data_IF_373320324940
#
_entry.id   IF_373320324940
#
_cell.length_a   1.000
_cell.length_b   1.000
_cell.length_c   1.000
_cell.angle_alpha   90.00
_cell.angle_beta   90.00
_cell.angle_gamma   90.00
#
_symmetry.space_group_name_H-M   'P 1'
#
loop_
_entity.id
_entity.type
_entity.pdbx_description
1 polymer ?
#
# COMPACT_ATOMS: atom_id res chain seq x y z
N UNK A 1 -18.40 -2.21 51.31
CA UNK A 1 -19.49 -1.83 50.14
C UNK A 1 -18.76 -0.08 49.68
N UNK A 2 -17.50 -0.29 48.71
CA UNK A 2 -17.44 0.10 47.21
C UNK A 2 -17.09 1.42 46.77
N UNK A 3 -16.32 1.55 46.57
CA UNK A 3 -15.73 2.97 45.45
C UNK A 3 -16.13 4.54 45.90
N UNK A 4 -14.89 5.09 45.46
CA UNK A 4 -13.99 5.88 44.69
C UNK A 4 -12.80 6.27 44.93
N UNK A 5 -11.59 6.01 44.30
CA UNK A 5 -10.31 6.85 44.76
C UNK A 5 -10.43 7.73 42.73
N UNK A 6 -10.05 8.54 42.96
CA UNK A 6 -9.89 9.40 42.11
C UNK A 6 -8.61 10.17 42.13
N UNK A 7 -7.58 9.48 41.22
CA UNK A 7 -6.16 10.09 41.03
C UNK A 7 -5.89 10.47 39.99
N UNK A 8 -5.89 12.03 39.48
CA UNK A 8 -5.29 12.37 38.71
C UNK A 8 -4.01 12.23 37.83
N UNK A 9 -4.30 11.24 36.93
CA UNK A 9 -3.08 10.87 35.84
C UNK A 9 -3.47 11.83 34.68
N UNK A 10 -2.44 13.15 34.73
CA UNK A 10 -1.72 13.73 33.73
C UNK A 10 -0.90 12.91 32.46
N UNK A 11 -1.93 12.48 31.54
CA UNK A 11 -1.59 11.90 29.86
C UNK A 11 -1.06 13.43 29.56
N UNK A 12 0.51 13.19 29.24
CA UNK A 12 0.93 14.04 28.30
C UNK A 12 1.51 13.61 27.20
N UNK A 13 0.17 13.97 26.18
CA UNK A 13 0.50 13.00 24.64
C UNK A 13 1.32 13.72 23.63
N UNK A 14 2.71 13.68 23.79
CA UNK A 14 3.53 14.10 22.52
C UNK A 14 2.76 13.70 21.22
N UNK A 15 2.21 14.63 21.18
CA UNK A 15 1.83 14.54 19.37
C UNK A 15 3.03 14.41 18.61
N UNK A 16 3.95 13.29 17.82
CA UNK A 16 4.64 13.06 16.89
C UNK A 16 4.10 13.61 15.81
N UNK A 17 4.43 14.57 15.33
CA UNK A 17 4.54 15.16 13.93
C UNK A 17 4.93 14.35 12.80
N UNK A 18 3.81 13.20 12.12
CA UNK A 18 4.68 12.46 11.02
C UNK A 18 4.62 13.03 10.03
N UNK A 19 6.06 13.54 9.66
CA UNK A 19 5.82 13.97 8.13
C UNK A 19 5.86 13.13 7.49
N UNK A 20 4.41 13.28 6.87
CA UNK A 20 3.95 12.31 5.51
C UNK A 20 4.81 12.81 4.91
N UNK A 21 5.78 12.46 3.98
CA UNK A 21 6.64 12.78 2.61
C UNK A 21 5.32 12.71 1.50
N UNK A 22 4.51 13.54 1.44
CA UNK A 22 3.54 13.88 -0.09
C UNK A 22 4.34 13.49 -1.11
N UNK A 23 4.16 12.09 -1.63
CA UNK A 23 4.64 12.07 -2.76
C UNK A 23 4.07 13.05 -3.89
N UNK A 24 4.74 14.07 -4.18
CA UNK A 24 3.81 15.27 -5.55
C UNK A 24 3.76 14.43 -6.43
N UNK A 25 2.85 13.75 -6.66
CA UNK A 25 2.51 13.31 -8.40
C UNK A 25 2.24 14.37 -8.94
N UNK A 26 3.13 14.70 -10.09
CA UNK A 26 2.48 15.77 -10.98
C UNK A 26 1.27 15.51 -12.00
N UNK A 27 0.23 14.39 -11.58
CA UNK A 27 -0.82 13.99 -12.20
C UNK A 27 -1.95 14.77 -11.68
N UNK A 28 -3.37 15.16 -12.15
CA UNK A 28 -4.49 15.67 -11.66
C UNK A 28 -5.54 14.48 -10.83
N UNK A 29 -5.11 14.78 -9.71
CA UNK A 29 -6.01 13.60 -9.03
C UNK A 29 -7.56 14.15 -9.32
N UNK A 30 -8.92 13.26 -9.49
CA UNK A 30 -10.05 14.28 -10.13
C UNK A 30 -10.71 12.75 -9.20
N UNK A 31 -12.27 13.14 -9.48
CA UNK A 31 -13.10 12.55 -8.55
C UNK A 31 -14.61 13.30 -8.94
N UNK A 32 -15.71 12.39 -9.64
CA UNK A 32 -16.55 12.97 -10.18
C UNK A 32 -17.89 12.55 -8.98
N UNK A 33 -18.86 12.71 -8.57
CA UNK A 33 -19.98 12.80 -8.12
C UNK A 33 -21.11 13.10 -8.53
N UNK A 34 -22.40 12.44 -8.67
CA UNK A 34 -23.69 12.39 -8.56
C UNK A 34 -24.42 12.61 -7.77
N UNK A 35 -25.73 13.45 -7.67
CA UNK A 35 -26.72 13.63 -6.37
C UNK A 35 -27.86 13.05 -6.52
N UNK A 36 -27.66 12.15 -8.22
CA UNK A 36 -29.46 11.39 -8.45
C UNK A 36 -28.30 10.00 -8.43
N UNK A 37 -29.79 8.84 -8.26
CA UNK A 37 -29.16 7.32 -8.21
C UNK A 37 -29.66 6.96 -9.74
N UNK A 38 -28.80 5.72 -9.92
CA UNK A 38 -29.30 4.60 -11.31
C UNK A 38 -30.70 4.98 -11.40
N UNK A 39 -31.14 5.38 -12.76
CA UNK A 39 -32.30 4.40 -13.06
C UNK A 39 -33.58 6.38 -12.73
N UNK A 40 -33.46 6.83 -12.16
CA UNK A 40 -33.89 8.36 -12.08
C UNK A 40 -34.96 8.50 -13.47
N UNK A 41 -36.34 8.29 -13.44
CA UNK A 41 -36.93 8.80 -14.21
C UNK A 41 -37.61 10.22 -14.42
N UNK A 42 -37.29 10.93 -15.90
CA UNK A 42 -37.92 12.09 -15.93
C UNK A 42 -38.64 12.42 -17.01
N UNK A 43 -40.25 12.85 -16.32
CA UNK A 43 -41.42 13.00 -17.07
C UNK A 43 -41.81 14.26 -17.41
N UNK A 44 -41.33 15.15 -16.80
CA UNK A 44 -41.58 16.54 -17.45
C UNK A 44 -40.01 16.95 -17.22
N UNK A 45 -39.58 17.89 -16.26
CA UNK A 45 -38.70 18.73 -15.45
C UNK A 45 -37.61 18.47 -14.40
N UNK A 46 -36.73 18.37 -14.73
CA UNK A 46 -35.68 17.99 -13.48
C UNK A 46 -34.78 18.59 -13.50
N UNK A 47 -33.94 19.03 -12.56
CA UNK A 47 -32.38 19.15 -12.61
C UNK A 47 -31.72 18.31 -12.02
N UNK A 48 -30.61 17.58 -12.68
CA UNK A 48 -29.71 16.84 -12.26
C UNK A 48 -28.26 17.45 -11.86
N UNK A 49 -27.62 17.02 -10.86
CA UNK A 49 -26.44 17.87 -9.93
C UNK A 49 -26.10 16.66 -9.64
N UNK A 50 -24.30 17.10 -9.48
CA UNK A 50 -23.46 16.92 -8.57
C UNK A 50 -22.48 17.43 -8.20
N UNK A 51 -21.16 16.74 -8.02
CA UNK A 51 -19.94 17.57 -7.55
C UNK A 51 -18.42 16.94 -8.69
N UNK A 52 -18.07 17.91 -8.69
CA UNK A 52 -16.26 17.48 -9.40
C UNK A 52 -15.42 17.93 -8.28
N UNK A 53 -14.51 17.15 -7.81
CA UNK A 53 -13.64 17.06 -6.83
C UNK A 53 -12.19 17.72 -7.42
N UNK A 54 -11.32 18.21 -7.79
CA UNK A 54 -9.62 18.20 -8.70
C UNK A 54 -8.91 18.34 -7.60
N UNK A 55 -7.67 18.27 -7.82
CA UNK A 55 -6.41 18.41 -7.12
C UNK A 55 -5.70 19.98 -8.20
N UNK A 56 -6.09 20.18 -9.41
CA UNK A 56 -6.04 21.54 -10.31
C UNK A 56 -7.71 22.74 -10.37
N UNK A 57 -7.30 23.76 -10.49
CA UNK A 57 -8.39 24.35 -10.51
C UNK A 57 -8.26 24.58 -11.81
N UNK A 58 -7.49 24.73 -12.73
CA UNK A 58 -7.25 24.71 -14.08
C UNK A 58 -8.01 23.52 -15.21
N UNK A 59 -8.72 22.87 -14.53
CA UNK A 59 -9.78 22.00 -15.50
C UNK A 59 -11.10 22.44 -15.87
N UNK A 60 -11.25 22.05 -16.94
CA UNK A 60 -12.62 22.33 -17.76
C UNK A 60 -13.70 20.77 -17.54
N UNK A 61 -14.70 21.34 -17.12
CA UNK A 61 -15.94 20.18 -17.04
C UNK A 61 -17.05 20.17 -17.56
N UNK A 62 -16.99 18.89 -18.67
CA UNK A 62 -17.83 19.05 -19.51
C UNK A 62 -18.96 17.97 -19.41
N UNK A 63 -20.26 17.98 -19.72
CA UNK A 63 -20.97 17.17 -20.22
C UNK A 63 -22.11 16.57 -21.12
N UNK A 64 -22.25 15.06 -21.58
CA UNK A 64 -23.34 15.27 -22.85
C UNK A 64 -23.94 14.06 -22.60
N UNK A 65 -25.11 14.01 -23.03
CA UNK A 65 -26.16 13.03 -23.16
C UNK A 65 -26.31 11.88 -24.01
N UNK A 66 -26.45 10.61 -23.46
CA UNK A 66 -26.28 9.52 -24.71
C UNK A 66 -27.77 8.87 -24.77
N UNK A 67 -27.99 8.35 -25.77
CA UNK A 67 -29.59 7.63 -25.91
C UNK A 67 -29.01 6.14 -26.12
N UNK A 68 -29.83 5.08 -25.78
CA UNK A 68 -29.34 3.81 -26.01
C UNK A 68 -28.64 3.22 -26.98
N UNK A 69 -28.76 4.13 -28.48
CA UNK A 69 -27.97 3.18 -29.36
C UNK A 69 -26.67 4.04 -29.42
N UNK A 70 -26.24 4.94 -28.51
CA UNK A 70 -24.90 5.80 -28.10
C UNK A 70 -25.10 6.75 -28.88
N UNK A 71 -26.06 7.33 -29.48
CA UNK A 71 -26.08 8.45 -30.12
C UNK A 71 -26.15 9.73 -29.45
N UNK A 72 -24.96 11.12 -29.64
CA UNK A 72 -25.55 12.00 -28.19
C UNK A 72 -26.13 13.21 -28.96
N UNK A 73 -26.99 13.11 -27.90
CA UNK A 73 -28.39 14.14 -27.95
C UNK A 73 -27.86 15.35 -27.56
N UNK A 74 -27.48 15.67 -26.96
CA UNK A 74 -27.02 17.07 -26.41
C UNK A 74 -25.56 16.89 -25.49
N UNK A 75 -24.88 18.12 -25.64
CA UNK A 75 -23.15 18.36 -24.53
C UNK A 75 -23.43 19.58 -24.24
N UNK A 76 -22.42 20.46 -23.53
CA UNK A 76 -22.00 21.36 -23.37
C UNK A 76 -20.65 21.67 -22.15
N UNK A 77 -20.34 22.81 -21.74
CA UNK A 77 -19.12 22.54 -20.56
C UNK A 77 -20.11 23.39 -19.74
N UNK A 78 -19.92 23.15 -18.39
CA UNK A 78 -20.73 23.89 -17.13
C UNK A 78 -19.21 25.16 -17.02
N UNK A 79 -19.97 26.05 -17.64
CA UNK A 79 -18.81 27.67 -17.61
C UNK A 79 -19.37 28.54 -17.07
N UNK A 80 -18.40 28.99 -15.84
CA UNK A 80 -17.49 30.10 -15.71
C UNK A 80 -17.89 31.28 -14.68
N UNK A 81 -19.61 31.35 -14.97
CA UNK A 81 -20.46 32.39 -14.04
C UNK A 81 -20.65 32.75 -13.25
N UNK A 82 -20.97 31.30 -12.51
CA UNK A 82 -21.66 31.02 -11.30
C UNK A 82 -21.35 29.59 -10.77
N UNK A 83 -20.19 28.93 -11.25
CA UNK A 83 -19.91 27.86 -10.60
C UNK A 83 -18.19 27.47 -10.69
N UNK A 84 -17.83 28.27 -9.78
CA UNK A 84 -16.09 28.10 -9.47
C UNK A 84 -15.77 26.94 -8.84
N UNK A 85 -14.42 26.50 -8.93
CA UNK A 85 -14.18 25.49 -7.71
C UNK A 85 -13.22 26.12 -6.80
N UNK A 86 -13.76 25.87 -5.60
CA UNK A 86 -13.68 26.37 -4.43
C UNK A 86 -13.23 25.31 -3.83
N UNK A 87 -11.87 25.98 -2.54
CA UNK A 87 -11.19 25.03 -2.33
C UNK A 87 -11.45 24.41 -0.66
N UNK A 88 -11.48 23.25 -1.14
CA UNK A 88 -11.92 21.75 0.26
C UNK A 88 -10.81 21.35 1.18
N UNK A 89 -9.78 21.28 1.04
CA UNK A 89 -8.69 20.88 1.72
C UNK A 89 -7.35 21.68 1.01
N UNK A 90 -6.36 22.02 1.47
CA UNK A 90 -5.00 22.08 0.92
C UNK A 90 -4.76 21.11 -0.30
N UNK A 91 -4.22 21.77 -1.30
CA UNK A 91 -4.62 21.15 -3.06
C UNK A 91 -5.33 20.56 -3.23
N UNK A 92 -6.69 20.55 -2.80
CA UNK A 92 -8.10 20.01 -3.44
C UNK A 92 -9.11 20.78 -3.80
N UNK A 93 -10.03 20.89 -4.79
CA UNK A 93 -10.94 22.09 -5.14
C UNK A 93 -12.45 21.10 -5.39
N UNK A 94 -13.49 21.45 -5.08
CA UNK A 94 -14.33 21.53 -5.59
C UNK A 94 -15.21 22.23 -6.23
N UNK A 95 -15.92 21.74 -7.36
CA UNK A 95 -17.10 22.80 -8.75
C UNK A 95 -18.72 21.47 -8.13
N UNK A 96 -19.64 22.16 -8.23
CA UNK A 96 -21.12 22.01 -7.94
C UNK A 96 -21.41 22.22 -9.61
N UNK A 97 -22.17 21.21 -10.33
CA UNK A 97 -22.30 21.24 -11.15
C UNK A 97 -23.96 20.98 -11.28
N UNK A 98 -24.79 21.88 -11.86
CA UNK A 98 -26.05 21.28 -12.18
C UNK A 98 -26.96 21.44 -13.62
N UNK A 99 -27.69 20.54 -14.37
CA UNK A 99 -28.17 20.54 -15.70
C UNK A 99 -30.05 20.10 -15.49
N UNK A 100 -30.69 21.30 -16.36
CA UNK A 100 -32.15 21.38 -16.42
C UNK A 100 -32.25 20.38 -17.81
N UNK A 101 -33.21 19.13 -17.48
CA UNK A 101 -33.49 18.36 -18.44
C UNK A 101 -35.08 18.57 -18.79
N UNK A 102 -35.30 18.85 -19.74
CA UNK A 102 -36.92 18.79 -19.98
C UNK A 102 -37.36 17.50 -20.89
N UNK A 103 -38.31 16.67 -20.08
CA UNK A 103 -38.35 15.19 -21.64
C UNK A 103 -38.88 16.09 -22.61
N UNK A 104 -39.74 16.83 -23.35
CA UNK A 104 -40.17 17.14 -24.03
C UNK A 104 -38.78 17.97 -25.33
N UNK A 105 -37.81 18.11 -24.64
CA UNK A 105 -36.71 18.78 -25.86
C UNK A 105 -36.34 17.26 -26.03
N UNK A 106 -36.83 16.18 -25.59
CA UNK A 106 -35.51 14.60 -26.28
C UNK A 106 -37.03 13.67 -26.38
N UNK A 107 -35.96 12.33 -27.15
CA UNK A 107 -36.92 11.35 -27.19
C UNK A 107 -37.09 10.33 -26.05
N UNK A 108 -37.86 9.23 -25.82
CA UNK A 108 -38.48 8.76 -24.51
C UNK A 108 -36.91 7.75 -25.13
N UNK A 109 -35.80 7.94 -24.13
CA UNK A 109 -35.04 6.44 -23.96
C UNK A 109 -34.24 6.30 -22.55
N UNK A 110 -33.48 4.89 -22.25
CA UNK A 110 -32.75 4.60 -21.57
C UNK A 110 -31.39 5.62 -21.88
N UNK A 111 -31.34 6.60 -21.14
CA UNK A 111 -29.81 7.64 -21.44
C UNK A 111 -29.00 7.39 -20.63
N UNK A 112 -27.62 8.01 -20.82
CA UNK A 112 -26.85 7.66 -19.87
C UNK A 112 -26.13 9.60 -20.10
N UNK A 113 -25.85 9.86 -18.84
CA UNK A 113 -25.33 11.01 -18.62
C UNK A 113 -24.00 10.96 -18.28
N UNK A 114 -23.33 11.70 -19.13
CA UNK A 114 -21.35 11.55 -18.70
C UNK A 114 -20.87 12.79 -18.49
N UNK A 115 -20.41 13.38 -17.33
CA UNK A 115 -19.36 14.16 -17.26
C UNK A 115 -17.78 13.37 -17.29
N UNK A 116 -17.34 14.71 -17.73
CA UNK A 116 -16.02 14.51 -18.35
C UNK A 116 -14.96 15.70 -17.90
N UNK A 117 -13.66 15.32 -16.88
CA UNK A 117 -12.61 16.49 -16.85
C UNK A 117 -11.89 16.48 -17.22
N UNK A 118 -11.40 17.38 -18.18
CA UNK A 118 -10.39 17.73 -19.01
C UNK A 118 -9.27 19.12 -18.35
N UNK A 119 -7.91 18.32 -18.94
CA UNK A 119 -6.78 18.88 -18.09
C UNK A 119 -6.18 18.82 -19.20
N UNK A 120 -5.46 20.66 -19.72
CA UNK A 120 -4.66 20.47 -21.08
C UNK A 120 -4.99 19.64 -22.24
N UNK A 121 -6.61 20.19 -22.70
CA UNK A 121 -7.39 19.26 -23.68
C UNK A 121 -7.43 17.63 -23.91
N UNK A 122 -6.92 17.38 -22.34
CA UNK A 122 -6.86 16.09 -22.33
C UNK A 122 -8.11 15.63 -21.15
N UNK A 123 -8.98 14.15 -21.88
CA UNK A 123 -9.84 13.79 -20.66
C UNK A 123 -8.90 13.50 -19.78
N UNK A 124 -8.86 13.71 -18.32
CA UNK A 124 -8.33 13.06 -17.28
C UNK A 124 -9.26 11.69 -16.63
N UNK A 125 -10.47 12.06 -16.66
CA UNK A 125 -11.43 11.10 -15.73
C UNK A 125 -13.12 11.63 -16.55
N UNK A 126 -13.34 10.55 -16.60
CA UNK A 126 -14.90 10.26 -17.03
C UNK A 126 -15.81 9.25 -16.11
N UNK A 127 -17.14 9.89 -15.53
CA UNK A 127 -18.02 8.77 -15.45
C UNK A 127 -19.43 9.09 -15.78
N UNK A 128 -20.32 8.19 -15.41
CA UNK A 128 -21.36 8.00 -16.69
C UNK A 128 -22.65 7.26 -15.43
N UNK A 129 -23.57 8.44 -15.31
CA UNK A 129 -24.90 7.59 -14.63
C UNK A 129 -26.10 7.45 -15.75
N UNK A 130 -26.53 6.38 -15.52
CA UNK A 130 -27.93 6.33 -16.20
C UNK A 130 -28.87 6.61 -15.55
N UNK A 131 -29.72 7.42 -16.53
CA UNK A 131 -30.97 7.98 -16.23
C UNK A 131 -32.43 7.37 -17.65
N UNK A 132 -33.37 7.93 -17.30
CA UNK A 132 -34.68 7.35 -18.38
C UNK A 132 -35.00 9.18 -18.49
N UNK A 133 -35.71 9.29 -19.19
CA UNK A 133 -36.26 10.29 -19.84
C UNK A 133 -37.90 9.77 -20.60
N UNK A 134 -38.99 9.97 -20.04
CA UNK A 134 -40.01 9.57 -20.62
C UNK A 134 -40.67 10.86 -21.00
N UNK A 135 -40.64 10.96 -22.51
CA UNK A 135 -41.54 11.72 -23.52
C UNK A 135 -42.82 11.14 -23.51
N UNK A 136 -44.23 11.79 -23.24
CA UNK A 136 -45.38 10.88 -24.02
C UNK A 136 -45.70 11.33 -24.81
N UNK A 137 -44.45 11.70 -26.27
CA UNK A 137 -45.00 11.90 -27.37
C UNK A 137 -44.34 11.07 -28.07
N UNK A 138 -43.53 10.39 -27.67
CA UNK A 138 -42.58 9.01 -28.58
C UNK A 138 -43.04 7.90 -27.86
N UNK A 139 -42.52 6.69 -28.53
CA UNK A 139 -42.80 5.39 -28.03
C UNK A 139 -41.10 5.39 -27.40
N UNK A 140 -41.15 4.42 -26.26
CA UNK A 140 -40.20 4.30 -25.24
C UNK A 140 -39.12 3.07 -26.14
N UNK A 141 -38.07 3.52 -26.19
CA UNK A 141 -37.12 1.80 -26.83
C UNK A 141 -36.83 0.91 -25.95
N UNK A 142 -37.49 1.01 -24.08
CA UNK A 142 -37.42 -0.10 -23.72
C UNK A 142 -36.15 -1.05 -23.51
N UNK A 143 -35.17 -0.37 -23.72
CA UNK A 143 -33.77 -0.99 -24.09
C UNK A 143 -33.39 -0.93 -22.37
N UNK A 144 -33.13 -2.06 -21.73
CA UNK A 144 -32.48 -1.83 -20.42
C UNK A 144 -30.92 -1.22 -20.24
N UNK A 145 -30.74 -0.28 -19.58
CA UNK A 145 -29.74 0.49 -18.83
C UNK A 145 -29.03 -0.48 -17.37
N UNK A 146 -27.72 -0.54 -17.69
CA UNK A 146 -26.99 -1.13 -16.57
C UNK A 146 -25.75 -0.04 -15.74
N UNK A 147 -25.68 -0.13 -14.65
CA UNK A 147 -24.28 0.17 -13.85
C UNK A 147 -23.27 -0.98 -12.98
N UNK A 148 -22.38 -0.77 -13.69
CA UNK A 148 -21.58 -2.07 -12.59
C UNK A 148 -20.78 -1.15 -11.69
N UNK A 149 -21.02 -1.81 -10.55
CA UNK A 149 -20.50 -0.67 -8.77
C UNK A 149 -19.50 -1.86 -8.39
N UNK A 150 -19.29 -2.73 -8.95
CA UNK A 150 -18.66 -3.86 -8.66
C UNK A 150 -18.10 -4.94 -9.79
N UNK A 151 -16.59 -5.49 -10.00
CA UNK A 151 -15.74 -4.35 -10.02
C UNK A 151 -15.69 -3.16 -10.73
N UNK A 152 -14.80 -2.11 -10.15
CA UNK A 152 -14.71 -1.13 -11.39
C UNK A 152 -13.75 -1.07 -12.37
N UNK A 153 -13.38 -0.39 -12.86
CA UNK A 153 -12.60 -0.84 -14.11
C UNK A 153 -10.92 -0.44 -13.83
N UNK A 154 -9.97 -1.46 -13.88
CA UNK A 154 -8.30 -1.32 -13.27
C UNK A 154 -8.66 -1.76 -12.22
N UNK A 155 -9.50 -2.38 -11.53
CA UNK A 155 -9.54 -2.72 -10.43
C UNK A 155 -8.53 -4.08 -9.91
N UNK A 156 -7.95 -4.33 -8.63
CA UNK A 156 -7.57 -5.58 -8.17
C UNK A 156 -8.25 -6.39 -7.50
N UNK A 157 -8.12 -7.22 -7.73
CA UNK A 157 -9.27 -8.75 -7.75
C UNK A 157 -8.33 -9.98 -7.18
N UNK A 158 -8.38 -10.22 -5.82
CA UNK A 158 -7.93 -11.27 -5.32
C UNK A 158 -8.79 -12.33 -4.49
N UNK A 159 -8.65 -13.48 -5.15
CA UNK A 159 -10.17 -14.49 -5.01
C UNK A 159 -10.63 -14.58 -6.42
N UNK A 160 -12.51 -14.70 -5.73
CA UNK A 160 -13.32 -14.81 -6.51
C UNK A 160 -14.51 -13.46 -6.66
N UNK A 161 -14.62 -13.20 -8.03
CA UNK A 161 -14.85 -11.95 -8.17
C UNK A 161 -16.49 -11.94 -8.27
N UNK A 162 -16.57 -10.85 -7.53
CA UNK A 162 -18.08 -10.57 -7.27
C UNK A 162 -18.35 -9.43 -8.14
N UNK A 163 -19.81 -9.33 -8.62
CA UNK A 163 -20.38 -8.68 -9.80
C UNK A 163 -20.98 -8.35 -9.22
N UNK A 164 -21.62 -6.62 -8.67
CA UNK A 164 -22.55 -5.99 -8.49
C UNK A 164 -22.80 -4.97 -9.34
N UNK A 165 -24.00 -4.93 -9.74
CA UNK A 165 -24.53 -3.92 -10.88
C UNK A 165 -26.36 -3.77 -10.69
N UNK A 166 -26.40 -2.63 -10.94
CA UNK A 166 -28.16 -2.40 -11.26
C UNK A 166 -28.06 -1.74 -12.74
N UNK A 167 -29.79 -3.02 -13.01
CA UNK A 167 -30.19 -2.91 -14.35
C UNK A 167 -31.53 -3.05 -14.47
N UNK A 168 -32.24 -1.60 -15.42
CA UNK A 168 -33.71 -1.64 -15.38
C UNK A 168 -33.21 -0.99 -16.43
N UNK A 169 -34.97 -1.11 -17.40
CA UNK A 169 -35.51 -0.34 -18.39
C UNK A 169 -36.61 0.61 -17.70
N UNK A 170 -37.04 1.79 -18.90
CA UNK A 170 -37.51 2.93 -18.60
C UNK A 170 -39.02 3.01 -17.72
N UNK A 171 -39.27 1.39 -17.51
CA UNK A 171 -40.78 0.80 -16.84
C UNK A 171 -40.29 0.72 -15.72
N UNK A 172 -39.08 0.45 -15.42
CA UNK A 172 -38.51 -0.21 -14.12
C UNK A 172 -38.64 -1.76 -13.86
N UNK A 173 -38.99 -2.47 -15.42
CA UNK A 173 -38.17 -4.09 -15.11
C UNK A 173 -36.84 -4.14 -15.20
N UNK A 174 -36.31 -5.56 -14.98
CA UNK A 174 -35.20 -6.06 -14.94
C UNK A 174 -35.34 -7.17 -16.09
N UNK A 175 -34.47 -7.60 -16.82
CA UNK A 175 -33.91 -8.51 -17.63
C UNK A 175 -34.22 -9.84 -17.00
N UNK A 176 -34.25 -11.02 -17.33
CA UNK A 176 -34.59 -12.61 -17.08
C UNK A 176 -33.37 -12.94 -16.73
N UNK A 177 -32.25 -12.80 -17.35
CA UNK A 177 -31.06 -13.11 -17.89
C UNK A 177 -29.93 -12.23 -18.35
N UNK A 178 -28.38 -12.87 -18.20
CA UNK A 178 -27.71 -11.78 -18.42
C UNK A 178 -26.43 -13.25 -19.22
N UNK A 179 -25.88 -12.98 -19.97
CA UNK A 179 -24.63 -13.27 -20.69
C UNK A 179 -23.24 -12.96 -19.68
N UNK A 180 -22.72 -13.77 -19.03
CA UNK A 180 -21.42 -13.07 -18.50
C UNK A 180 -20.39 -13.83 -18.24
N UNK A 181 -19.03 -13.41 -18.35
CA UNK A 181 -17.94 -13.61 -19.14
C UNK A 181 -16.91 -13.54 -18.90
N UNK A 182 -15.47 -14.20 -18.68
CA UNK A 182 -14.26 -13.69 -18.15
C UNK A 182 -13.15 -13.93 -19.11
N UNK A 183 -12.37 -13.22 -19.54
CA UNK A 183 -11.44 -13.83 -20.58
C UNK A 183 -9.68 -13.24 -19.70
N UNK A 184 -8.90 -14.02 -19.80
CA UNK A 184 -7.68 -13.37 -19.34
C UNK A 184 -6.78 -13.46 -20.53
N UNK A 185 -5.90 -12.20 -20.48
CA UNK A 185 -4.91 -11.65 -21.51
C UNK A 185 -3.59 -11.51 -20.63
N UNK A 186 -2.73 -10.99 -21.35
CA UNK A 186 -1.21 -10.91 -20.68
C UNK A 186 -0.92 -9.21 -20.70
N UNK A 187 -1.76 -8.49 -21.60
CA UNK A 187 -1.58 -6.88 -21.35
C UNK A 187 -2.92 -6.08 -21.74
N UNK A 188 -2.92 -4.96 -20.38
CA UNK A 188 -4.11 -3.95 -20.43
C UNK A 188 -4.47 -3.72 -21.92
N UNK A 189 -3.76 -3.69 -22.85
CA UNK A 189 -3.72 -3.78 -24.32
C UNK A 189 -4.89 -4.12 -25.16
N UNK A 190 -4.83 -5.87 -24.52
CA UNK A 190 -5.99 -6.32 -25.13
C UNK A 190 -7.39 -6.42 -24.63
N UNK A 191 -7.60 -5.90 -23.28
CA UNK A 191 -8.97 -6.33 -22.66
C UNK A 191 -10.00 -5.48 -23.17
N UNK A 192 -11.02 -5.44 -23.88
CA UNK A 192 -11.99 -4.85 -24.24
C UNK A 192 -12.03 -4.42 -25.69
N UNK A 193 -10.86 -5.04 -26.48
CA UNK A 193 -10.99 -4.42 -28.11
C UNK A 193 -11.43 -5.21 -28.65
N UNK A 194 -12.70 -6.45 -28.55
CA UNK A 194 -13.24 -7.49 -29.74
C UNK A 194 -14.87 -6.64 -29.52
N UNK A 195 -15.36 -7.05 -30.58
CA UNK A 195 -16.85 -6.66 -30.87
C UNK A 195 -17.55 -7.57 -29.83
N UNK A 196 -18.70 -7.53 -29.16
CA UNK A 196 -19.69 -8.29 -28.89
C UNK A 196 -19.81 -9.71 -29.32
N UNK A 197 -19.32 -10.46 -28.54
CA UNK A 197 -20.17 -11.48 -29.15
C UNK A 197 -21.35 -12.45 -28.06
N UNK A 198 -21.97 -12.78 -28.99
CA UNK A 198 -23.05 -13.68 -28.36
C UNK A 198 -22.73 -14.86 -28.08
N UNK A 199 -22.91 -15.62 -26.35
CA UNK A 199 -22.54 -17.04 -26.48
C UNK A 199 -23.60 -17.25 -25.06
N UNK A 200 -24.97 -18.05 -25.52
CA UNK A 200 -25.60 -18.78 -24.52
C UNK A 200 -25.19 -19.82 -23.66
N UNK A 201 -24.07 -20.07 -23.33
CA UNK A 201 -23.49 -21.08 -22.38
C UNK A 201 -22.81 -19.82 -21.70
N UNK A 202 -22.63 -19.06 -21.81
CA UNK A 202 -22.35 -17.94 -20.37
C UNK A 202 -23.46 -17.49 -19.73
N UNK A 203 -25.23 -17.58 -20.37
CA UNK A 203 -26.49 -17.47 -19.44
C UNK A 203 -26.47 -17.66 -18.49
N UNK A 204 -26.43 -16.57 -18.02
CA UNK A 204 -27.24 -16.73 -16.44
C UNK A 204 -28.42 -16.19 -15.72
N UNK A 205 -29.03 -16.92 -15.35
CA UNK A 205 -30.62 -16.19 -14.54
C UNK A 205 -30.04 -15.23 -13.65
N UNK A 206 -31.07 -13.91 -13.52
CA UNK A 206 -30.51 -12.73 -12.87
C UNK A 206 -31.72 -13.31 -11.72
N UNK A 207 -31.19 -12.62 -10.60
CA UNK A 207 -32.32 -12.32 -9.30
C UNK A 207 -31.91 -11.05 -9.11
N UNK A 208 -32.81 -10.31 -8.97
CA UNK A 208 -32.87 -8.78 -8.06
C UNK A 208 -33.23 -8.76 -6.86
N UNK A 209 -32.81 -7.63 -5.94
CA UNK A 209 -33.10 -7.52 -4.68
C UNK A 209 -33.49 -6.15 -4.93
N UNK A 210 -34.47 -5.03 -3.88
CA UNK A 210 -34.83 -4.21 -4.09
C UNK A 210 -34.62 -2.89 -4.68
N UNK A 211 -34.72 -2.07 -5.32
CA UNK A 211 -33.65 -1.16 -6.24
C UNK A 211 -32.76 -1.60 -7.62
N UNK A 212 -33.53 -2.75 -8.51
CA UNK A 212 -33.13 -3.23 -9.63
C UNK A 212 -31.55 -3.80 -9.24
N UNK A 213 -30.86 -3.91 -7.83
CA UNK A 213 -29.58 -4.48 -7.87
C UNK A 213 -29.77 -6.24 -7.94
N UNK A 214 -28.70 -6.93 -8.85
CA UNK A 214 -28.15 -8.01 -8.79
C UNK A 214 -26.48 -8.15 -8.24
N UNK A 215 -26.44 -9.35 -7.66
CA UNK A 215 -25.06 -9.72 -7.40
C UNK A 215 -24.78 -11.20 -8.13
N UNK A 216 -23.80 -11.18 -8.05
CA UNK A 216 -23.09 -12.53 -9.10
C UNK A 216 -21.81 -12.71 -8.81
N UNK A 217 -21.42 -14.00 -8.72
CA UNK A 217 -20.11 -14.21 -7.98
C UNK A 217 -19.12 -15.30 -8.99
N UNK A 218 -18.16 -15.22 -9.23
CA UNK A 218 -17.25 -15.98 -10.13
C UNK A 218 -16.03 -16.16 -9.78
N UNK A 219 -15.96 -17.88 -9.73
CA UNK A 219 -14.45 -18.35 -9.20
C UNK A 219 -14.00 -18.11 -9.65
N UNK A 220 -12.69 -17.08 -8.80
CA UNK A 220 -11.41 -17.10 -10.02
C UNK A 220 -10.09 -17.22 -9.33
N UNK A 221 -10.22 -17.83 -7.43
CA UNK A 221 -9.32 -18.45 -6.44
C UNK A 221 -8.39 -19.08 -7.84
N UNK A 222 -8.48 -20.26 -8.55
CA UNK A 222 -7.56 -21.02 -9.11
C UNK A 222 -7.24 -20.67 -10.37
N UNK A 223 -7.47 -19.19 -10.77
CA UNK A 223 -7.46 -18.61 -12.26
C UNK A 223 -5.91 -17.87 -12.00
N UNK A 224 -4.85 -18.17 -13.09
CA UNK A 224 -3.95 -17.62 -13.12
C UNK A 224 -3.61 -16.09 -13.01
N UNK A 225 -2.72 -15.18 -12.46
CA UNK A 225 -2.76 -13.82 -12.34
C UNK A 225 -2.55 -13.49 -13.85
N UNK A 226 -3.00 -12.17 -14.05
CA UNK A 226 -3.39 -11.56 -15.07
C UNK A 226 -4.55 -10.09 -15.28
N UNK A 227 -4.25 -9.53 -16.42
CA UNK A 227 -4.89 -8.69 -17.24
C UNK A 227 -6.49 -9.58 -17.21
N UNK A 228 -7.37 -9.36 -16.92
CA UNK A 228 -8.98 -9.93 -17.24
C UNK A 228 -10.13 -8.82 -18.09
N UNK A 229 -10.77 -9.24 -18.86
CA UNK A 229 -11.81 -8.86 -19.20
C UNK A 229 -13.16 -8.99 -18.55
N UNK A 230 -14.11 -8.59 -18.10
CA UNK A 230 -15.16 -8.86 -17.61
C UNK A 230 -16.27 -8.19 -18.76
N UNK A 231 -17.28 -9.27 -19.53
CA UNK A 231 -17.80 -8.80 -20.09
C UNK A 231 -19.73 -9.29 -19.64
N UNK A 232 -20.15 -8.50 -19.86
CA UNK A 232 -21.81 -8.14 -19.51
C UNK A 232 -22.78 -7.77 -20.29
N UNK A 233 -23.64 -8.92 -21.22
CA UNK A 233 -24.57 -8.77 -21.96
C UNK A 233 -26.09 -8.95 -21.95
N UNK A 234 -26.58 -8.20 -21.78
CA UNK A 234 -28.38 -8.44 -22.34
C UNK A 234 -28.79 -8.28 -23.33
N UNK A 235 -29.53 -9.42 -24.02
CA UNK A 235 -30.26 -9.27 -25.09
C UNK A 235 -31.48 -9.13 -24.94
N UNK A 236 -31.86 -8.94 -26.44
CA UNK A 236 -33.72 -8.67 -26.48
C UNK A 236 -34.47 -9.43 -26.10
N UNK A 237 -35.22 -9.30 -25.69
CA UNK A 237 -36.36 -10.74 -24.83
C UNK A 237 -37.55 -11.57 -26.11
N UNK A 238 -37.48 -10.36 -27.43
CA UNK A 238 -38.60 -10.66 -28.39
C UNK A 238 -37.71 -11.46 -29.21
N UNK A 239 -35.81 -10.57 -29.40
CA UNK A 239 -35.31 -10.85 -30.43
C UNK A 239 -33.56 -11.39 -29.70
N UNK A 240 -33.22 -12.52 -29.21
CA UNK A 240 -32.34 -12.93 -29.18
C UNK A 240 -31.11 -12.31 -29.71
N UNK A 241 -30.99 -12.14 -30.86
CA UNK A 241 -29.76 -11.68 -31.61
C UNK A 241 -29.71 -10.32 -31.70
N UNK A 242 -30.36 -9.66 -30.67
CA UNK A 242 -30.39 -8.02 -30.61
C UNK A 242 -29.84 -8.17 -28.94
N UNK A 243 -28.26 -7.59 -29.29
CA UNK A 243 -27.87 -6.80 -27.79
C UNK A 243 -28.33 -5.42 -27.06
N UNK A 244 -29.06 -5.48 -26.46
CA UNK A 244 -29.75 -4.01 -25.41
C UNK A 244 -28.74 -3.52 -24.69
N UNK A 245 -27.71 -4.44 -23.63
CA UNK A 245 -26.60 -3.72 -23.28
C UNK A 245 -25.27 -4.69 -23.39
N UNK A 246 -24.10 -3.88 -23.78
CA UNK A 246 -22.83 -4.71 -23.88
C UNK A 246 -21.98 -3.48 -22.89
N UNK A 247 -21.38 -4.36 -21.79
CA UNK A 247 -20.42 -3.78 -20.57
C UNK A 247 -19.17 -4.30 -21.13
N UNK A 248 -18.21 -3.92 -20.89
CA UNK A 248 -16.84 -4.47 -20.72
C UNK A 248 -15.81 -3.55 -20.04
N UNK A 249 -15.47 -4.39 -19.10
CA UNK A 249 -14.71 -4.00 -18.16
C UNK A 249 -13.27 -4.38 -18.26
N UNK A 250 -12.09 -3.51 -18.08
CA UNK A 250 -10.62 -4.56 -17.81
C UNK A 250 -10.53 -4.52 -15.88
N UNK A 251 -9.95 -5.79 -15.34
CA UNK A 251 -9.52 -5.84 -14.15
C UNK A 251 -8.22 -6.42 -14.39
N UNK A 252 -7.59 -6.53 -12.87
CA UNK A 252 -6.11 -7.29 -12.59
C UNK A 252 -6.54 -8.47 -11.57
N UNK A 253 -6.32 -9.54 -12.01
CA UNK A 253 -6.53 -10.32 -11.32
C UNK A 253 -5.11 -11.04 -10.07
N UNK A 254 -5.16 -10.70 -8.95
CA UNK A 254 -3.65 -10.94 -7.71
C UNK A 254 -3.85 -12.12 -7.13
N UNK A 255 -3.50 -13.65 -7.12
CA UNK A 255 -3.54 -14.59 -6.44
C UNK A 255 -2.67 -14.86 -5.93
N UNK A 256 -1.61 -14.38 -6.32
CA UNK A 256 0.24 -14.69 -6.14
C UNK A 256 0.50 -14.09 -4.81
N UNK A 257 0.80 -14.22 -4.17
CA UNK A 257 1.89 -13.41 -2.91
C UNK A 257 3.27 -12.98 -3.66
N UNK A 258 3.80 -12.23 -3.23
CA UNK A 258 5.15 -11.64 -3.72
C UNK A 258 6.48 -12.63 -2.90
N UNK A 259 7.51 -13.26 -3.61
CA UNK A 259 8.66 -13.97 -3.37
C UNK A 259 9.53 -13.08 -2.43
N UNK A 260 9.56 -13.38 -0.97
CA UNK A 260 11.04 -12.80 -0.68
C UNK A 260 12.31 -13.80 -0.76
N UNK A 261 12.90 -13.00 -1.34
CA UNK A 261 14.46 -13.36 -1.49
C UNK A 261 15.95 -12.48 -1.04
N UNK A 262 16.15 -13.25 -0.35
CA UNK A 262 17.71 -12.16 0.84
C UNK A 262 18.75 -13.43 0.83
N UNK A 263 19.36 -13.38 -0.40
CA UNK A 263 21.12 -14.20 -0.72
C UNK A 263 21.96 -14.06 0.81
N UNK A 264 21.74 -13.43 1.51
CA UNK A 264 22.59 -13.38 2.65
C UNK A 264 21.78 -12.67 3.82
N UNK A 265 21.05 -13.93 4.53
CA UNK A 265 20.40 -13.45 5.85
C UNK A 265 21.82 -13.50 6.58
N UNK A 266 21.52 -12.73 8.26
CA UNK A 266 21.75 -12.41 8.73
C UNK A 266 22.12 -13.49 9.76
N UNK A 267 23.41 -13.36 10.40
CA UNK A 267 23.68 -14.80 11.41
C UNK A 267 24.59 -14.62 12.36
N UNK A 268 24.26 -15.22 13.48
CA UNK A 268 25.37 -15.02 14.46
C UNK A 268 26.84 -14.30 14.37
N UNK A 269 27.29 -13.35 14.86
CA UNK A 269 28.36 -12.67 15.11
C UNK A 269 29.07 -12.07 15.99
N UNK A 270 30.69 -11.88 16.21
CA UNK A 270 30.93 -11.33 17.34
C UNK A 270 30.66 -9.68 17.01
N UNK A 271 30.61 -8.79 17.91
CA UNK A 271 30.22 -7.42 17.88
C UNK A 271 31.91 -6.56 16.99
N UNK A 272 31.72 -5.89 16.65
CA UNK A 272 32.44 -5.00 15.83
C UNK A 272 31.79 -3.79 15.56
N UNK A 273 32.77 -3.00 14.75
CA UNK A 273 32.56 -1.67 14.62
C UNK A 273 31.69 -1.66 13.06
N UNK A 274 31.22 -2.64 12.28
CA UNK A 274 30.64 -2.96 11.14
C UNK A 274 29.25 -2.75 11.25
N UNK A 275 28.88 -2.05 10.20
CA UNK A 275 27.00 -2.19 9.32
C UNK A 275 26.84 -3.66 9.60
N UNK A 276 25.54 -4.45 9.69
CA UNK A 276 25.16 -5.50 9.70
C UNK A 276 23.87 -4.97 8.49
N UNK A 277 24.54 -5.71 6.57
CA UNK A 277 23.36 -5.03 6.23
C UNK A 277 22.82 -6.16 5.68
N UNK A 278 21.51 -6.29 5.24
CA UNK A 278 20.55 -7.55 5.01
C UNK A 278 19.56 -7.10 3.72
N UNK A 279 19.76 -7.45 2.81
CA UNK A 279 20.04 -7.35 1.07
C UNK A 279 18.37 -7.91 0.76
N UNK A 280 17.17 -7.35 0.57
CA UNK A 280 16.03 -8.27 0.23
C UNK A 280 15.83 -7.46 -1.46
N UNK A 281 16.80 -6.93 -2.27
CA UNK A 281 16.59 -6.29 -3.45
C UNK A 281 16.12 -7.38 -4.54
N UNK A 282 16.60 -8.70 -4.54
CA UNK A 282 15.91 -9.55 -5.38
C UNK A 282 14.38 -10.20 -4.90
N UNK A 283 13.79 -9.80 -4.17
CA UNK A 283 12.65 -10.16 -3.79
C UNK A 283 11.37 -9.71 -5.44
N UNK A 284 10.93 -10.18 -5.68
CA UNK A 284 9.65 -10.18 -6.96
C UNK A 284 8.23 -10.34 -6.80
N UNK A 285 7.39 -10.37 -7.35
CA UNK A 285 5.93 -10.02 -7.43
C UNK A 285 6.43 -11.52 -8.84
N UNK A 286 5.66 -12.77 -8.08
CA UNK A 286 6.10 -13.55 -9.89
C UNK A 286 5.19 -13.60 -10.80
N UNK A 287 4.21 -12.46 -11.35
CA UNK A 287 3.34 -11.69 -12.37
C UNK A 287 3.80 -10.61 -12.38
N UNK A 288 3.17 -9.61 -11.44
CA UNK A 288 3.34 -8.25 -11.48
C UNK A 288 4.79 -7.13 -11.10
N UNK A 289 5.62 -8.16 -11.89
CA UNK A 289 7.22 -8.04 -11.71
C UNK A 289 7.81 -6.42 -11.65
N UNK A 290 6.70 -5.68 -13.06
CA UNK A 290 6.68 -4.21 -13.19
C UNK A 290 6.17 -3.02 -11.84
N UNK A 291 5.19 -3.92 -11.17
CA UNK A 291 4.53 -3.02 -10.45
C UNK A 291 5.30 -3.24 -8.54
N UNK A 292 5.50 -1.85 -8.29
CA UNK A 292 6.36 -1.89 -7.31
C UNK A 292 5.93 -2.76 -5.48
N UNK A 293 7.16 -3.33 -5.16
CA UNK A 293 6.37 -4.24 -3.29
C UNK A 293 6.93 -2.92 -2.58
N UNK A 294 6.34 -2.84 -1.72
CA UNK A 294 6.53 -2.34 -0.54
C UNK A 294 7.11 -3.35 0.32
N UNK A 295 8.21 -2.27 0.85
CA UNK A 295 9.06 -3.14 1.84
C UNK A 295 8.78 -2.88 3.48
N UNK A 296 8.68 -3.28 4.45
CA UNK A 296 8.11 -3.22 5.71
C UNK A 296 9.19 -4.42 6.40
N UNK A 297 10.66 -3.62 7.15
CA UNK A 297 11.45 -3.98 7.71
C UNK A 297 10.89 -3.85 9.03
N UNK A 298 10.85 -4.97 9.97
CA UNK A 298 11.07 -4.69 11.42
C UNK A 298 12.08 -5.59 12.78
N UNK A 299 12.70 -5.03 13.03
CA UNK A 299 13.68 -5.14 14.03
C UNK A 299 13.74 -5.18 15.54
N UNK A 300 13.40 -6.23 16.34
CA UNK A 300 13.77 -5.92 17.89
C UNK A 300 14.65 -6.62 18.41
N UNK A 301 15.50 -6.16 19.79
CA UNK A 301 16.80 -6.62 20.94
C UNK A 301 16.29 -6.92 21.69
N UNK A 302 16.63 -8.09 22.27
CA UNK A 302 16.54 -8.66 23.97
C UNK A 302 17.13 -7.48 24.87
N UNK A 303 18.10 -6.47 24.71
CA UNK A 303 18.75 -5.84 25.64
C UNK A 303 17.14 -4.78 26.46
N UNK A 304 16.52 -4.09 25.09
CA UNK A 304 15.87 -2.64 25.68
C UNK A 304 14.47 -3.09 25.16
N UNK A 305 14.10 -3.83 24.29
CA UNK A 305 13.02 -3.87 23.16
C UNK A 305 13.00 -2.87 22.81
N UNK A 306 14.01 -2.64 21.81
CA UNK A 306 13.53 -1.19 21.17
C UNK A 306 13.01 -2.04 20.19
N UNK A 307 12.14 -0.90 19.05
CA UNK A 307 11.37 -1.49 17.50
C UNK A 307 12.12 -0.42 16.80
N UNK A 308 13.13 -1.29 15.54
CA UNK A 308 13.29 -0.42 14.40
C UNK A 308 12.68 -0.48 13.39
N UNK A 309 11.61 0.53 12.85
CA UNK A 309 10.89 0.25 11.69
C UNK A 309 11.64 0.74 10.39
N UNK A 310 11.50 0.04 9.34
CA UNK A 310 11.81 0.44 8.31
C UNK A 310 11.07 0.36 6.71
N UNK A 311 10.38 1.07 6.35
CA UNK A 311 9.79 0.88 4.74
C UNK A 311 9.84 1.80 3.86
N UNK A 312 9.15 1.77 2.87
CA UNK A 312 9.24 2.05 1.33
C UNK A 312 9.03 1.17 0.29
N UNK A 313 9.19 1.83 -0.47
CA UNK A 313 9.26 1.60 -2.34
C UNK A 313 10.42 1.32 -2.93
N UNK A 314 11.06 2.03 -2.83
CA UNK A 314 13.08 2.80 -3.56
C UNK A 314 13.82 1.61 -2.93
N UNK A 315 14.91 1.98 -3.42
CA UNK A 315 15.95 1.08 -3.72
C UNK A 315 16.48 1.43 -2.03
N UNK A 316 16.05 2.50 -1.52
CA UNK A 316 16.76 2.23 0.22
C UNK A 316 15.46 1.09 0.98
N UNK A 317 14.85 0.81 1.08
CA UNK A 317 13.83 0.35 1.50
C UNK A 317 14.13 -1.39 1.10
N UNK A 318 14.95 -1.89 0.19
CA UNK A 318 15.23 -2.97 -0.02
C UNK A 318 16.16 -3.46 1.13
N UNK A 319 17.23 -2.96 1.32
CA UNK A 319 18.33 -2.93 2.24
C UNK A 319 18.03 -2.35 3.49
N UNK A 320 18.21 -3.54 4.61
CA UNK A 320 17.60 -3.10 5.55
C UNK A 320 19.64 -3.17 6.76
N UNK A 321 19.72 -2.30 7.15
CA UNK A 321 21.26 -1.66 8.33
C UNK A 321 20.81 -1.45 9.37
N UNK A 322 21.71 -2.66 10.63
CA UNK A 322 21.76 -2.53 11.44
C UNK A 322 23.27 -2.37 12.18
N UNK A 323 23.72 -1.60 13.46
CA UNK A 323 24.74 -1.19 14.09
C UNK A 323 25.02 -2.32 14.59
N UNK A 324 26.23 -3.31 14.31
CA UNK A 324 27.07 -4.29 14.36
C UNK A 324 27.67 -4.40 16.09
N UNK A 325 27.86 -3.01 16.56
CA UNK A 325 28.80 -2.76 17.90
C UNK A 325 27.81 -3.01 19.28
N UNK A 326 26.77 -3.30 18.87
CA UNK A 326 25.51 -3.66 20.23
C UNK A 326 25.47 -4.83 20.13
N UNK A 327 25.82 -5.55 21.40
CA UNK A 327 25.55 -7.10 21.88
C UNK A 327 24.49 -7.21 22.37
N UNK A 328 23.24 -7.93 21.14
CA UNK A 328 22.05 -8.91 21.68
C UNK A 328 21.43 -9.80 21.16
N UNK A 329 20.09 -10.26 21.02
CA UNK A 329 19.74 -11.37 20.18
C UNK A 329 19.10 -10.50 19.88
N UNK A 330 19.10 -10.50 18.08
CA UNK A 330 18.19 -9.77 17.63
C UNK A 330 17.17 -10.63 16.68
N UNK A 331 15.75 -9.80 16.67
CA UNK A 331 14.90 -10.86 15.67
C UNK A 331 14.51 -10.04 14.48
N UNK A 332 14.49 -9.84 13.45
CA UNK A 332 14.21 -8.97 12.41
C UNK A 332 13.30 -9.81 11.23
N UNK A 333 12.22 -8.85 11.23
CA UNK A 333 11.52 -9.78 10.04
C UNK A 333 10.92 -8.74 8.77
N UNK A 334 11.00 -9.57 7.48
CA UNK A 334 10.86 -8.96 6.52
C UNK A 334 9.17 -8.88 6.21
N UNK A 335 8.59 -7.74 5.58
CA UNK A 335 6.99 -7.84 4.98
C UNK A 335 7.30 -7.39 3.86
N UNK A 336 6.96 -8.03 3.21
CA UNK A 336 6.79 -7.79 1.33
C UNK A 336 5.19 -7.64 1.10
N UNK A 337 4.72 -6.18 0.86
CA UNK A 337 3.56 -6.35 0.09
C UNK A 337 3.26 -5.81 -1.31
N UNK A 338 2.52 -6.53 -2.11
CA UNK A 338 2.47 -6.07 -3.36
C UNK A 338 1.52 -4.81 -3.85
N UNK A 339 1.10 -4.72 -5.11
CA UNK A 339 0.18 -3.61 -5.32
C UNK A 339 -1.08 -4.21 -5.18
N UNK A 340 -1.40 -5.23 -5.12
CA UNK A 340 -2.77 -6.04 -5.31
C UNK A 340 -2.69 -6.12 -3.90
N UNK A 341 -2.49 -6.12 -2.62
CA UNK A 341 -2.11 -5.76 -1.34
C UNK A 341 -2.14 -7.06 -0.67
N UNK A 342 -1.91 -8.40 -1.45
CA UNK A 342 -1.20 -9.32 -0.84
C UNK A 342 0.66 -9.47 -0.19
N UNK A 343 0.31 -10.32 1.19
CA UNK A 343 2.18 -10.05 1.58
C UNK A 343 2.18 -11.21 1.79
N UNK A 344 3.61 -11.44 1.97
CA UNK A 344 4.91 -12.46 2.58
C UNK A 344 5.39 -11.82 3.39
N UNK A 345 5.87 -12.87 4.32
CA UNK A 345 7.17 -12.65 5.11
C UNK A 345 8.27 -13.53 5.94
N UNK A 346 8.79 -12.93 6.19
CA UNK A 346 9.73 -14.03 6.45
C UNK A 346 10.57 -13.49 8.04
N UNK A 347 11.00 -14.12 8.24
CA UNK A 347 11.90 -14.11 10.05
C UNK A 347 13.37 -14.40 10.26
N UNK A 348 14.11 -13.67 10.80
CA UNK A 348 15.76 -14.04 10.73
C UNK A 348 16.01 -13.78 12.10
N UNK A 349 16.44 -15.14 13.11
CA UNK A 349 17.25 -14.72 14.23
C UNK A 349 18.14 -14.66 14.35
N UNK A 350 19.01 -13.86 14.92
CA UNK A 350 20.90 -14.15 15.12
C UNK A 350 20.64 -13.17 16.53
N UNK A 351 22.07 -13.66 16.88
CA UNK A 351 23.08 -12.95 18.08
C UNK A 351 24.11 -12.06 17.42
N UNK A 352 24.31 -11.16 18.52
CA UNK A 352 25.62 -10.32 18.35
C UNK A 352 26.11 -10.66 19.70
N UNK A 353 27.05 -10.97 19.95
CA UNK A 353 28.10 -11.55 20.59
C UNK A 353 29.20 -10.74 21.29
N UNK A 354 28.98 -10.37 22.63
CA UNK A 354 30.37 -9.62 22.93
C UNK A 354 31.43 -10.46 23.31
N UNK A 355 32.61 -10.18 23.00
CA UNK A 355 33.55 -9.92 23.07
C UNK A 355 34.60 -9.94 24.03
N UNK A 356 34.99 -10.88 25.03
CA UNK A 356 35.68 -10.32 26.22
C UNK A 356 37.50 -9.68 25.95
N UNK A 357 37.72 -9.09 26.83
CA UNK A 357 38.60 -8.19 26.28
C UNK A 357 40.14 -9.50 27.10
N UNK A 358 41.34 -9.30 25.71
CA UNK A 358 42.36 -9.88 26.03
C UNK A 358 43.68 -9.56 26.55
N UNK A 359 43.69 -9.79 27.92
CA UNK A 359 44.76 -9.02 28.90
C UNK A 359 45.82 -9.64 28.53
N UNK A 360 46.90 -8.71 28.66
CA UNK A 360 48.54 -9.03 28.06
C UNK A 360 49.21 -8.50 29.65
N UNK A 361 49.99 -8.77 29.81
CA UNK A 361 50.82 -8.91 31.46
C UNK A 361 52.59 -8.47 31.11
N UNK A 362 53.16 -7.49 31.00
CA UNK A 362 54.49 -7.23 31.06
C UNK A 362 55.05 -7.13 32.38
N UNK A 363 56.30 -7.77 32.97
CA UNK A 363 56.54 -7.76 34.08
C UNK A 363 58.07 -7.06 33.80
N UNK A 364 58.94 -6.57 33.94
CA UNK A 364 59.95 -5.59 33.43
C UNK A 364 60.74 -6.19 32.68
N UNK A 365 59.79 -5.52 31.24
CA UNK A 365 59.72 -6.10 29.80
C UNK A 365 59.88 -7.30 29.45
N UNK A 366 59.42 -8.45 30.09
CA UNK A 366 59.32 -9.70 29.75
C UNK A 366 57.85 -10.00 30.14
N UNK A 367 56.89 -10.55 28.85
CA UNK A 367 55.58 -10.49 28.59
C UNK A 367 55.64 -11.96 29.21
N UNK A 368 54.98 -12.05 30.19
CA UNK A 368 54.32 -13.03 31.28
C UNK A 368 52.40 -13.53 30.88
N UNK A 369 52.67 -15.10 31.08
CA UNK A 369 50.76 -15.16 30.71
C UNK A 369 50.35 -16.28 32.57
N UNK A 370 49.61 -16.47 32.60
CA UNK A 370 48.57 -16.65 33.11
C UNK A 370 48.86 -18.33 33.40
N UNK A 371 49.50 -18.30 34.65
CA UNK A 371 49.97 -19.62 35.42
C UNK A 371 51.30 -19.44 35.65
N UNK A 372 52.62 -18.49 34.99
CA UNK A 372 53.99 -18.51 35.10
C UNK A 372 54.40 -18.08 36.18
N UNK A 373 55.81 -18.57 36.69
CA UNK A 373 56.20 -18.04 37.97
C UNK A 373 57.45 -16.91 37.79
N UNK A 374 57.22 -15.86 37.63
CA UNK A 374 58.41 -15.16 37.65
C UNK A 374 59.14 -14.70 38.78
N UNK A 375 60.37 -14.96 38.54
CA UNK A 375 61.35 -14.55 39.76
C UNK A 375 61.74 -13.03 40.32
N UNK A 376 61.28 -12.25 41.37
CA UNK A 376 61.20 -10.71 40.98
C UNK A 376 62.57 -10.80 42.23
N UNK A 377 63.90 -10.21 41.16
CA UNK A 377 65.33 -9.82 42.27
C UNK A 377 64.74 -9.18 42.79
N UNK A 378 65.43 -9.40 44.83
CA UNK A 378 65.44 -8.92 45.67
C UNK A 378 65.05 -7.16 45.76
N UNK A 379 64.04 -6.84 45.98
CA UNK A 379 63.60 -5.27 46.90
C UNK A 379 63.70 -3.74 45.61
N UNK A 380 63.38 -4.55 44.89
CA UNK A 380 63.85 -3.15 43.52
C UNK A 380 62.37 -2.87 42.85
N UNK A 381 61.89 -1.62 42.45
CA UNK A 381 60.87 -1.30 41.57
C UNK A 381 60.59 -1.97 40.90
N UNK A 382 59.03 -2.93 40.45
CA UNK A 382 58.96 -3.43 39.04
C UNK A 382 58.04 -2.85 38.30
N UNK A 383 58.48 -3.48 37.07
CA UNK A 383 57.80 -2.40 36.24
C UNK A 383 56.43 -3.45 35.68
N UNK A 384 55.17 -2.63 35.79
CA UNK A 384 54.06 -3.45 35.58
C UNK A 384 53.71 -2.54 34.04
N UNK A 385 53.09 -3.30 32.98
CA UNK A 385 53.16 -2.55 32.07
C UNK A 385 51.68 -3.74 30.91
N UNK A 386 50.83 -2.96 31.12
CA UNK A 386 49.26 -3.73 30.56
C UNK A 386 48.78 -3.21 28.91
N UNK A 387 50.07 -2.52 28.58
CA UNK A 387 49.31 -1.74 27.62
C UNK A 387 49.55 -2.07 26.13
N UNK A 388 49.48 -3.65 26.49
CA UNK A 388 49.31 -4.83 25.17
C UNK A 388 47.96 -5.23 25.33
N UNK A 389 47.17 -5.19 26.46
CA UNK A 389 46.19 -5.61 26.64
C UNK A 389 45.36 -4.71 25.39
N UNK A 390 44.41 -5.95 25.06
CA UNK A 390 42.97 -5.42 23.76
C UNK A 390 41.49 -5.62 23.76
N UNK A 391 40.99 -5.16 23.16
CA UNK A 391 39.36 -5.66 23.13
C UNK A 391 38.88 -5.64 21.87
N UNK A 392 37.87 -5.92 21.41
CA UNK A 392 36.82 -5.74 19.91
C UNK A 392 37.21 -4.07 19.66
N UNK A 393 37.05 -4.09 18.31
CA UNK A 393 37.20 -1.67 18.29
C UNK A 393 36.59 -1.16 18.73
N UNK A 394 35.18 -1.49 18.69
CA UNK A 394 34.37 -0.92 19.24
C UNK A 394 34.14 -0.82 21.07
N UNK A 395 34.98 -1.49 21.74
CA UNK A 395 35.66 -2.05 23.15
C UNK A 395 36.98 -1.25 23.17
N UNK A 396 37.77 -1.10 22.52
CA UNK A 396 38.83 -0.73 22.79
C UNK A 396 39.14 0.10 23.81
N UNK A 397 38.44 1.27 23.28
CA UNK A 397 38.26 3.10 24.59
C UNK A 397 38.22 2.66 25.77
N UNK A 398 37.22 1.76 25.56
CA UNK A 398 36.07 1.65 27.20
C UNK A 398 37.09 0.62 28.09
N UNK A 399 38.55 0.23 27.79
CA UNK A 399 39.01 -1.09 28.21
C UNK A 399 40.30 -0.04 29.72
N UNK A 400 39.75 -1.20 30.61
CA UNK A 400 40.19 -0.58 31.77
C UNK A 400 41.00 -1.75 32.29
N UNK A 401 42.54 -1.26 32.57
CA UNK A 401 43.58 -2.25 33.54
C UNK A 401 43.38 -2.03 35.14
N UNK A 402 43.13 -2.90 35.89
CA UNK A 402 42.99 -2.74 37.08
C UNK A 402 44.00 -3.78 37.98
N UNK A 403 44.55 -3.21 38.33
CA UNK A 403 45.99 -3.97 39.03
C UNK A 403 45.44 -3.91 40.50
N UNK A 404 45.97 -5.37 40.91
CA UNK A 404 45.67 -5.81 42.59
C UNK A 404 46.34 -6.39 42.64
N UNK A 405 47.20 -6.94 43.75
CA UNK A 405 48.13 -7.91 44.76
C UNK A 405 46.84 -8.10 45.95
N UNK A 406 46.97 -9.67 46.04
CA UNK A 406 46.24 -10.15 47.07
C UNK A 406 44.97 -9.73 47.07
N UNK A 407 43.91 -9.30 46.40
CA UNK A 407 42.83 -8.56 45.98
C UNK A 407 42.70 -7.46 46.64
N UNK A 408 43.44 -6.52 46.92
CA UNK A 408 43.93 -4.92 47.22
C UNK A 408 44.40 -4.39 46.23
N UNK A 409 43.24 -3.67 45.17
CA UNK A 409 43.50 -2.51 44.50
C UNK A 409 44.48 -1.64 44.43
N UNK A 410 45.87 -1.31 43.62
CA UNK A 410 47.21 -0.95 43.88
C UNK A 410 46.98 0.38 42.86
N UNK A 411 45.95 -0.32 42.11
CA UNK A 411 46.42 1.22 40.59
C UNK A 411 45.14 1.03 39.54
N UNK A 412 44.94 2.00 39.01
CA UNK A 412 43.94 1.43 37.41
C UNK A 412 44.65 2.05 36.58
N UNK A 413 44.64 2.02 35.46
CA UNK A 413 45.80 2.23 34.21
C UNK A 413 46.55 1.45 33.63
N UNK A 414 46.30 1.30 32.19
CA UNK A 414 47.05 -0.25 31.70
C UNK A 414 49.00 0.75 31.19
N UNK A 415 49.68 1.79 31.35
CA UNK A 415 50.73 2.30 31.08
C UNK A 415 51.46 1.45 31.75
N UNK A 416 52.64 1.37 31.21
CA UNK A 416 53.93 1.27 32.02
C UNK A 416 54.38 1.97 33.34
N UNK A 417 54.19 1.54 34.25
CA UNK A 417 54.43 2.06 35.60
C UNK A 417 55.03 1.62 36.62
N UNK A 418 56.12 1.75 37.24
CA UNK A 418 56.92 1.52 38.38
C UNK A 418 56.44 1.28 40.05
N UNK A 419 56.10 -0.09 40.16
CA UNK A 419 55.34 -0.64 41.56
C UNK A 419 56.52 -0.59 42.44
N UNK A 420 56.59 0.30 43.65
CA UNK A 420 57.28 -0.21 44.65
C UNK A 420 56.84 -0.50 45.83
N UNK A 421 57.60 -1.91 46.32
CA UNK A 421 56.75 -2.45 47.83
C UNK A 421 56.31 -1.49 48.53
N UNK A 422 55.30 -1.57 49.45
CA UNK A 422 55.00 -0.92 50.70
C UNK A 422 55.83 -1.32 51.58
N UNK A 423 56.18 0.39 52.54
CA UNK A 423 57.22 -0.14 53.12
C UNK A 423 57.40 -1.00 54.41
N UNK A 424 56.52 -1.92 54.46
CA UNK A 424 56.32 -2.73 56.11
C UNK A 424 55.10 -4.04 55.52
N UNK A 425 55.60 -4.96 54.56
CA UNK A 425 55.28 -6.00 54.89
C UNK A 425 56.17 -7.03 54.29
N UNK A 426 57.37 -6.97 55.52
CA UNK A 426 58.17 -8.62 55.48
C UNK A 426 57.63 -9.65 56.41
#
# INVERSE_FOLDING_TARGET
MRVIVIGLFSIFLMLFSVDSVLAESDEVDTSIGFDFTFGEIIENEKILSGSVVSSNQDVEVSWEIYNSTGFKYNWGVFDSESEDFFPISEGYFSMSWEMMIKSQDYYSCSCEFKVSVIHDSNIISEDVMPFFISNENYISDSNFAMQIENPINNDWINGDLSIEARVSDITGNNPQSAQISVKRYLTYAETCNSDPEINFENEIVLSFTANNFFSHEIEMETKPDGWYELVVLVTNSENPDEIEIFNCLSFKLNNLKPLISVPNPPTDMIESSSTIIVDASTSADPFWFEESLYFIWTCTNSKDSNIIVHEGYNANAWIFELDGSASADYNLKLELVDSGGLSSKTEFNFSVSNSPPSSKLIINGITVIDGDEVNLDNLGPISLDGSKSSDTENDEQGLRCIWSVNGNVIFEGCENREFSWPENQT
#
